data_IF_276020703125
#
_entry.id   IF_276020703125
#
_cell.length_a   1.000
_cell.length_b   1.000
_cell.length_c   1.000
_cell.angle_alpha   90.00
_cell.angle_beta   90.00
_cell.angle_gamma   90.00
#
_symmetry.space_group_name_H-M   'P 1'
#
loop_
_entity.id
_entity.type
_entity.pdbx_description
1 polymer ?
#
# COMPACT_ATOMS: atom_id res chain seq x y z
N UNK A 1 7.75 18.66 -17.36
CA UNK A 1 8.34 17.84 -17.67
C UNK A 1 7.44 16.90 -18.51
N UNK A 2 7.74 16.59 -20.11
CA UNK A 2 6.71 15.46 -20.66
C UNK A 2 6.74 13.62 -19.98
N UNK A 3 6.20 12.80 -19.56
CA UNK A 3 6.32 11.61 -19.15
C UNK A 3 6.73 11.10 -19.89
N UNK A 4 6.63 11.19 -21.09
CA UNK A 4 7.45 10.63 -22.45
C UNK A 4 8.44 10.27 -22.01
N UNK A 5 9.45 10.98 -21.56
CA UNK A 5 10.92 11.28 -21.06
C UNK A 5 11.18 10.00 -20.01
N UNK A 6 10.61 9.49 -19.59
CA UNK A 6 10.44 8.48 -18.17
C UNK A 6 10.54 7.70 -18.58
N UNK A 7 9.49 7.01 -19.42
CA UNK A 7 9.47 5.91 -19.96
C UNK A 7 10.93 5.15 -21.08
N UNK A 8 10.92 5.91 -22.13
CA UNK A 8 12.35 5.88 -22.90
C UNK A 8 13.36 5.70 -22.04
N UNK A 9 13.60 6.28 -20.77
CA UNK A 9 14.79 6.52 -19.90
C UNK A 9 14.67 5.29 -18.96
N UNK A 10 13.81 4.62 -18.36
CA UNK A 10 13.21 3.61 -17.86
C UNK A 10 13.93 2.27 -18.76
N UNK A 11 13.79 2.22 -19.80
CA UNK A 11 13.90 1.01 -20.65
C UNK A 11 15.54 0.81 -21.12
N UNK A 12 16.44 2.10 -21.07
CA UNK A 12 18.02 1.98 -21.49
C UNK A 12 19.08 2.11 -20.20
N UNK A 13 18.53 3.01 -19.28
CA UNK A 13 19.28 2.77 -17.96
C UNK A 13 19.18 3.76 -17.01
N UNK A 14 18.10 3.72 -16.40
CA UNK A 14 17.46 4.27 -15.36
C UNK A 14 18.77 4.83 -14.05
N UNK A 15 19.51 3.83 -13.48
CA UNK A 15 20.56 4.25 -13.07
C UNK A 15 21.15 5.20 -13.49
N UNK A 16 22.10 5.28 -14.50
CA UNK A 16 23.00 6.12 -15.06
C UNK A 16 22.95 7.73 -15.32
N UNK A 17 20.92 7.70 -15.43
CA UNK A 17 20.09 9.08 -15.30
C UNK A 17 20.03 9.57 -14.37
N UNK A 18 20.22 8.94 -13.15
CA UNK A 18 20.42 9.44 -11.33
C UNK A 18 21.73 9.18 -10.89
N UNK A 19 22.71 8.68 -11.41
CA UNK A 19 23.96 9.45 -11.13
C UNK A 19 24.60 10.32 -11.36
N UNK A 20 24.18 10.77 -12.57
CA UNK A 20 24.59 12.59 -12.32
C UNK A 20 23.80 13.65 -12.17
N UNK A 21 22.68 13.14 -11.63
CA UNK A 21 21.85 14.29 -10.75
C UNK A 21 22.42 14.11 -9.08
N UNK A 22 21.99 15.59 -8.54
CA UNK A 22 22.26 15.58 -6.98
C UNK A 22 20.76 15.74 -6.93
N UNK A 23 20.82 15.69 -5.07
CA UNK A 23 19.09 15.54 -4.78
C UNK A 23 18.55 16.37 -5.19
N UNK A 24 19.04 17.73 -5.35
CA UNK A 24 18.22 19.19 -5.24
C UNK A 24 17.73 19.41 -6.82
N UNK A 25 18.21 18.88 -7.21
CA UNK A 25 17.97 18.88 -8.70
C UNK A 25 16.88 17.51 -9.53
N UNK A 26 16.11 16.48 -8.42
CA UNK A 26 15.29 15.77 -8.83
C UNK A 26 13.73 16.33 -8.45
N UNK A 27 13.30 15.95 -9.93
CA UNK A 27 11.70 16.86 -9.49
C UNK A 27 10.83 15.58 -8.78
N UNK A 28 9.24 16.02 -9.12
CA UNK A 28 8.74 14.92 -8.09
C UNK A 28 8.54 13.40 -8.84
N UNK A 29 8.25 13.70 -9.83
CA UNK A 29 8.35 13.07 -10.83
C UNK A 29 9.57 11.53 -10.21
N UNK A 30 10.68 12.24 -10.42
CA UNK A 30 12.01 11.60 -10.08
C UNK A 30 11.93 10.79 -8.61
N UNK A 31 11.29 11.66 -8.11
CA UNK A 31 11.35 11.14 -6.61
C UNK A 31 10.37 9.95 -6.34
N UNK A 32 9.38 9.82 -7.08
CA UNK A 32 8.17 8.47 -7.31
C UNK A 32 8.38 7.90 -7.60
N UNK A 33 9.23 7.79 -9.01
CA UNK A 33 10.12 6.75 -9.48
C UNK A 33 10.38 5.80 -8.65
N UNK A 34 11.56 6.79 -7.65
CA UNK A 34 12.52 5.80 -6.77
C UNK A 34 11.32 5.70 -5.54
N UNK A 35 10.47 5.96 -5.19
CA UNK A 35 9.61 5.49 -3.97
C UNK A 35 8.98 4.30 -4.24
N UNK A 36 8.50 4.21 -5.64
CA UNK A 36 7.93 3.10 -6.35
C UNK A 36 8.90 2.15 -6.44
N UNK A 37 10.17 1.93 -6.49
CA UNK A 37 11.09 0.95 -6.54
C UNK A 37 11.13 0.10 -5.68
N UNK A 38 10.70 -1.36 -6.29
CA UNK A 38 10.66 -2.48 -5.06
C UNK A 38 11.81 -3.19 -5.19
N UNK A 39 12.49 -3.11 -6.43
CA UNK A 39 13.56 -4.15 -6.51
C UNK A 39 14.47 -3.74 -5.87
N UNK A 40 15.24 -2.95 -6.17
CA UNK A 40 16.31 -2.37 -5.16
C UNK A 40 16.15 -1.48 -4.29
N UNK A 41 14.91 -0.89 -3.94
CA UNK A 41 15.22 -0.11 -3.00
C UNK A 41 15.75 1.09 -2.02
N UNK A 42 16.95 1.11 -3.61
CA UNK A 42 17.77 2.43 -3.26
C UNK A 42 17.89 2.98 -4.64
N UNK A 43 18.21 4.21 -4.58
CA UNK A 43 18.79 4.65 -6.04
C UNK A 43 20.21 5.70 -5.36
N UNK A 44 21.39 5.33 -6.52
CA UNK A 44 22.47 6.19 -6.32
C UNK A 44 21.88 7.57 -7.13
N UNK A 45 22.93 8.99 -6.79
CA UNK A 45 22.88 9.90 -7.13
C UNK A 45 24.02 10.72 -7.41
N UNK A 46 24.66 11.81 -7.61
CA UNK A 46 25.83 12.02 -7.73
C UNK A 46 26.25 12.83 -6.51
N UNK A 47 25.63 12.85 -5.21
CA UNK A 47 25.74 13.36 -3.95
C UNK A 47 25.64 12.66 -2.88
N UNK A 48 24.86 11.52 -2.71
CA UNK A 48 23.85 10.81 -1.58
C UNK A 48 23.32 9.70 -2.76
N UNK A 49 23.08 8.93 -1.86
CA UNK A 49 22.29 7.46 -2.21
C UNK A 49 20.77 7.59 -1.35
N UNK A 50 20.12 7.37 -2.39
CA UNK A 50 18.30 7.30 -1.71
C UNK A 50 18.18 6.33 -1.30
N UNK A 51 16.94 6.23 -0.43
CA UNK A 51 16.36 4.93 -0.09
C UNK A 51 14.93 5.42 0.27
N UNK A 52 13.69 4.20 0.08
CA UNK A 52 12.70 3.98 0.18
C UNK A 52 11.84 3.16 1.25
N UNK A 53 11.25 4.33 2.27
CA UNK A 53 10.31 3.78 2.69
C UNK A 53 9.88 2.54 2.50
N UNK A 54 8.99 2.67 1.28
CA UNK A 54 7.59 1.50 0.92
C UNK A 54 8.50 0.85 0.34
N UNK A 55 9.79 0.06 0.19
CA UNK A 55 10.53 -1.15 -0.26
C UNK A 55 10.57 -1.79 1.06
N UNK A 56 11.36 -0.89 2.12
CA UNK A 56 11.56 -1.63 3.30
C UNK A 56 10.20 -1.97 4.54
N UNK A 57 9.03 -1.48 4.24
CA UNK A 57 8.35 -1.45 4.66
C UNK A 57 7.51 -3.30 3.35
N UNK A 58 7.86 -3.19 2.55
CA UNK A 58 7.40 -4.53 1.93
C UNK A 58 8.58 -5.42 2.21
N UNK A 59 9.62 -5.20 2.42
CA UNK A 59 10.70 -6.30 3.20
C UNK A 59 10.04 -6.44 4.56
N UNK A 60 9.51 -5.43 5.25
CA UNK A 60 9.42 -6.14 6.66
C UNK A 60 8.07 -6.90 6.35
N UNK A 61 6.72 -6.96 5.82
CA UNK A 61 5.87 -7.48 5.52
C UNK A 61 6.35 -8.90 4.98
N UNK A 62 7.19 -9.24 4.07
CA UNK A 62 7.93 -10.01 3.33
C UNK A 62 8.84 -11.72 4.27
N UNK A 63 9.27 -10.71 5.23
CA UNK A 63 10.33 -11.36 6.93
C UNK A 63 9.26 -11.74 7.48
N UNK A 64 8.31 -10.78 7.91
CA UNK A 64 7.46 -11.58 9.11
C UNK A 64 6.40 -12.58 8.51
N UNK A 65 6.11 -12.49 7.54
CA UNK A 65 5.25 -13.70 6.84
C UNK A 65 6.12 -15.21 7.08
N UNK A 66 7.09 -14.80 6.64
CA UNK A 66 8.38 -15.87 6.93
C UNK A 66 8.98 -16.53 8.18
N UNK A 67 8.37 -15.49 9.20
CA UNK A 67 8.77 -15.74 10.93
C UNK A 67 7.54 -16.23 11.91
N UNK A 68 7.26 -17.42 12.43
CA UNK A 68 6.35 -17.99 12.95
C UNK A 68 5.70 -16.94 13.98
N UNK A 69 6.64 -15.94 14.80
CA UNK A 69 6.62 -14.86 15.67
C UNK A 69 5.73 -13.86 15.05
N UNK A 70 5.66 -13.73 13.91
CA UNK A 70 5.39 -12.30 13.23
C UNK A 70 4.62 -12.73 12.03
N UNK A 71 3.94 -13.62 11.57
CA UNK A 71 3.41 -13.69 10.92
C UNK A 71 2.19 -13.51 10.54
N UNK A 72 1.49 -13.33 11.79
CA UNK A 72 -0.09 -12.83 12.05
C UNK A 72 -0.26 -10.91 11.52
N UNK A 73 0.27 -10.20 13.19
CA UNK A 73 0.30 -9.14 12.89
C UNK A 73 0.98 -8.26 12.03
N UNK A 74 2.16 -8.45 12.33
CA UNK A 74 3.08 -7.44 11.64
C UNK A 74 2.86 -7.52 9.93
N UNK A 75 2.89 -8.57 9.16
CA UNK A 75 3.01 -7.85 7.80
C UNK A 75 1.32 -7.55 7.49
N UNK A 76 0.58 -7.59 8.49
CA UNK A 76 -0.77 -6.90 8.45
C UNK A 76 -0.47 -5.22 8.44
N UNK A 77 -0.03 -5.04 9.58
CA UNK A 77 0.53 -3.53 9.85
C UNK A 77 1.01 -3.02 8.50
N UNK A 78 2.12 -3.49 8.37
CA UNK A 78 3.27 -3.36 7.30
C UNK A 78 2.41 -3.09 5.92
N UNK A 79 1.44 -4.32 5.18
CA UNK A 79 0.86 -3.82 4.41
C UNK A 79 0.23 -2.72 4.56
N UNK A 80 -0.79 -2.40 5.72
CA UNK A 80 -1.85 -1.51 5.77
C UNK A 80 -0.93 0.17 5.57
N UNK A 81 0.43 0.03 5.94
CA UNK A 81 1.29 1.17 6.44
C UNK A 81 1.77 1.67 4.30
N UNK A 82 1.64 0.22 4.10
CA UNK A 82 2.22 0.43 2.22
C UNK A 82 1.35 1.46 1.18
N UNK A 83 0.03 0.26 1.87
CA UNK A 83 -1.47 1.07 1.23
C UNK A 83 -1.73 2.72 1.52
N UNK A 84 -1.59 3.53 2.67
CA UNK A 84 -1.37 4.23 2.90
C UNK A 84 -0.45 5.89 2.58
N UNK A 85 0.63 4.89 2.26
CA UNK A 85 1.64 5.66 1.21
C UNK A 85 1.19 6.13 0.00
N UNK A 86 0.93 4.88 -0.25
CA UNK A 86 0.67 4.52 -2.14
C UNK A 86 -0.91 5.90 -1.90
N UNK A 87 -2.04 5.96 -1.44
CA UNK A 87 -2.93 6.74 -1.45
C UNK A 87 -3.16 7.94 -0.83
N UNK A 88 -1.79 7.93 0.57
CA UNK A 88 -1.42 9.81 0.60
C UNK A 88 -0.79 10.52 -0.53
N UNK A 89 0.14 9.98 -1.09
CA UNK A 89 0.96 10.23 -2.47
C UNK A 89 0.32 10.10 -3.42
N UNK A 90 -0.24 9.45 -4.46
CA UNK A 90 -1.00 9.37 -5.28
C UNK A 90 -2.46 9.29 -5.71
N UNK A 91 -2.48 9.67 -6.98
CA UNK A 91 -4.03 9.65 -7.23
C UNK A 91 -4.03 9.25 -8.72
N UNK A 92 -5.13 8.82 -9.22
CA UNK A 92 -5.60 8.74 -10.76
C UNK A 92 -6.22 9.27 -11.54
N UNK A 93 -5.48 9.85 -12.70
CA UNK A 93 -6.13 10.88 -13.97
C UNK A 93 -7.36 10.06 -14.33
N UNK A 94 -7.22 8.87 -14.62
CA UNK A 94 -8.58 7.77 -15.36
C UNK A 94 -9.78 7.86 -14.24
N UNK A 95 -9.68 7.62 -13.24
CA UNK A 95 -10.61 7.35 -12.17
C UNK A 95 -10.39 8.26 -10.62
N UNK A 96 -11.66 8.90 -10.36
CA UNK A 96 -11.91 9.43 -9.38
C UNK A 96 -12.68 8.98 -8.12
N UNK A 97 -11.76 9.06 -6.77
CA UNK A 97 -12.41 8.30 -5.91
C UNK A 97 -12.98 9.23 -4.72
N UNK A 98 -13.91 9.04 -4.14
CA UNK A 98 -15.11 10.04 -3.25
C UNK A 98 -14.51 9.43 -1.71
N UNK A 99 -13.38 8.22 -1.42
CA UNK A 99 -12.57 8.09 -0.21
C UNK A 99 -11.87 8.78 0.49
N UNK A 100 -11.84 8.91 1.59
CA UNK A 100 -10.98 9.94 2.44
C UNK A 100 -10.37 9.09 3.23
N UNK A 101 -8.78 9.25 3.05
CA UNK A 101 -7.58 8.34 3.78
C UNK A 101 -6.45 7.66 3.03
N UNK A 102 -5.57 7.45 2.84
CA UNK A 102 -4.70 6.53 2.04
C UNK A 102 -4.82 5.28 1.75
N UNK A 103 -5.39 4.66 2.64
CA UNK A 103 -5.70 3.20 2.69
C UNK A 103 -7.00 2.98 1.77
N UNK A 104 -8.25 3.64 1.91
CA UNK A 104 -9.08 2.85 1.04
C UNK A 104 -9.27 4.10 -0.33
N UNK A 105 -8.43 4.96 -0.38
CA UNK A 105 -7.82 5.90 -1.94
C UNK A 105 -7.18 4.50 -2.28
N UNK A 106 -6.05 4.21 -1.85
CA UNK A 106 -4.97 2.89 -2.82
C UNK A 106 -6.03 1.71 -3.13
N UNK A 107 -6.79 1.52 -2.36
CA UNK A 107 -7.30 0.28 -2.68
C UNK A 107 -8.52 0.54 -3.88
N UNK A 108 -9.30 1.43 -3.66
CA UNK A 108 -10.21 1.85 -4.83
C UNK A 108 -9.78 2.35 -5.71
N UNK A 109 -8.95 2.91 -6.12
CA UNK A 109 -8.06 3.27 -7.29
C UNK A 109 -6.99 2.57 -8.38
N UNK A 110 -6.55 1.20 -7.19
CA UNK A 110 -5.36 1.08 -7.68
C UNK A 110 -5.81 -0.46 -7.71
N UNK A 111 -6.61 -0.52 -6.54
CA UNK A 111 -6.91 -2.19 -6.75
C UNK A 111 -8.10 -2.68 -7.17
N UNK A 112 -9.03 -3.69 -6.73
CA UNK A 112 -9.68 -4.64 -7.40
C UNK A 112 -11.19 -5.19 -6.78
N UNK A 113 -11.01 -4.06 -5.37
CA UNK A 113 -11.85 -4.28 -3.97
C UNK A 113 -13.29 -3.56 -4.36
N UNK A 114 -14.35 -4.18 -4.24
CA UNK A 114 -15.83 -3.72 -3.56
C UNK A 114 -15.43 -2.82 -2.68
N UNK A 115 -16.46 -1.71 -2.67
CA UNK A 115 -16.93 -0.85 -1.42
C UNK A 115 -16.82 -1.38 0.14
N UNK A 116 -17.75 -2.51 -0.23
CA UNK A 116 -17.59 -3.67 1.45
C UNK A 116 -16.34 -4.37 1.39
N UNK A 117 -15.57 -4.47 0.63
CA UNK A 117 -14.46 -5.30 1.16
C UNK A 117 -13.46 -3.87 1.36
N UNK A 118 -13.51 -2.74 0.71
CA UNK A 118 -12.69 -1.57 0.95
C UNK A 118 -13.07 -1.56 2.54
N UNK A 119 -13.85 -1.43 2.86
CA UNK A 119 -14.65 -1.17 4.51
C UNK A 119 -14.10 -2.03 4.94
N UNK A 120 -14.43 -3.44 5.08
CA UNK A 120 -13.85 -4.19 5.83
C UNK A 120 -12.86 -4.84 5.85
N UNK A 121 -11.55 -4.31 4.86
CA UNK A 121 -10.29 -3.91 5.45
C UNK A 121 -9.70 -3.00 6.16
N UNK A 122 -10.71 -1.60 5.68
CA UNK A 122 -10.26 -0.83 6.74
C UNK A 122 -10.52 -0.89 8.22
N UNK A 123 -11.72 -1.71 8.56
CA UNK A 123 -12.19 -2.37 9.74
C UNK A 123 -11.43 -3.26 10.43
N UNK A 124 -10.77 -3.81 9.46
CA UNK A 124 -9.22 -4.55 10.13
C UNK A 124 -8.14 -4.00 10.20
N UNK A 125 -8.00 -2.77 9.89
CA UNK A 125 -6.64 -2.20 9.74
C UNK A 125 -7.19 -1.58 11.52
N UNK A 126 -8.36 -0.96 11.65
CA UNK A 126 -8.83 -0.14 12.78
C UNK A 126 -8.86 -1.06 14.12
N UNK A 127 -9.14 -2.70 13.85
CA UNK A 127 -9.08 -3.66 15.29
C UNK A 127 -7.49 -3.85 15.20
N UNK A 128 -6.62 -3.89 14.14
CA UNK A 128 -5.35 -4.15 14.16
C UNK A 128 -4.14 -2.84 15.01
N UNK A 129 -4.81 -1.61 14.79
CA UNK A 129 -4.00 -0.57 15.18
C UNK A 129 -4.43 0.20 16.47
N UNK A 130 -5.71 -0.04 17.17
CA UNK A 130 -6.63 0.42 17.77
C UNK A 130 -6.59 -0.25 18.81
N UNK A 131 -7.00 -2.00 18.82
CA UNK A 131 -7.17 -2.97 19.81
C UNK A 131 -6.36 -3.86 19.95
N UNK A 132 -5.40 -4.04 18.90
CA UNK A 132 -4.28 -5.29 18.93
C UNK A 132 -4.88 -6.49 18.39
N UNK A 133 -6.27 -6.69 17.93
CA UNK A 133 -6.77 -7.84 17.56
C UNK A 133 -7.77 -7.79 16.12
N UNK A 134 -7.93 -9.06 16.20
CA UNK A 134 -9.15 -9.35 14.76
C UNK A 134 -10.59 -8.96 14.96
N UNK A 135 -10.88 -7.81 15.57
CA UNK A 135 -12.46 -7.75 15.69
C UNK A 135 -12.26 -5.88 15.27
N UNK A 136 -13.36 -5.46 15.00
CA UNK A 136 -13.81 -4.01 14.76
C UNK A 136 -15.14 -4.19 15.42
N UNK A 137 -15.07 -3.21 16.13
CA UNK A 137 -16.50 -2.83 16.31
C UNK A 137 -16.52 -1.19 16.09
N UNK A 138 -17.88 -0.91 15.25
CA UNK A 138 -18.09 0.28 15.02
C UNK A 138 -19.28 1.03 15.72
N UNK A 139 -18.64 2.06 16.99
CA UNK A 139 -19.75 2.61 17.63
C UNK A 139 -20.67 4.09 16.74
N UNK A 140 -20.10 3.82 15.43
CA UNK A 140 -21.28 4.47 14.43
C UNK A 140 -21.48 3.62 13.32
N UNK A 141 -21.68 2.45 13.53
CA UNK A 141 -22.68 1.10 12.45
C UNK A 141 -21.61 1.17 10.93
N UNK A 142 -20.36 1.75 11.33
CA UNK A 142 -19.50 1.78 9.81
C UNK A 142 -19.18 -0.05 9.97
N UNK A 143 -19.80 -0.82 10.09
CA UNK A 143 -19.17 -2.50 9.77
C UNK A 143 -18.81 -3.13 10.79
N UNK A 144 -19.62 -4.00 11.54
CA UNK A 144 -19.10 -4.71 12.62
C UNK A 144 -18.16 -6.05 12.14
N UNK A 145 -17.38 -6.40 12.39
CA UNK A 145 -16.28 -7.92 11.75
C UNK A 145 -15.64 -8.58 12.81
N UNK A 146 -15.33 -9.66 12.74
CA UNK A 146 -14.92 -10.81 13.38
C UNK A 146 -14.19 -11.59 12.05
N UNK A 147 -12.72 -11.31 12.47
CA UNK A 147 -11.61 -11.82 11.18
C UNK A 147 -11.05 -13.31 11.63
N UNK A 148 -10.58 -13.98 10.91
CA UNK A 148 -10.10 -15.10 10.52
C UNK A 148 -9.44 -15.06 9.93
N UNK A 149 -7.79 -15.44 10.40
CA UNK A 149 -6.98 -15.56 9.00
C UNK A 149 -6.55 -17.21 8.83
N UNK A 150 -6.98 -17.51 7.01
CA UNK A 150 -6.64 -18.44 6.40
C UNK A 150 -5.94 -18.32 5.54
N UNK A 151 -5.27 -19.36 5.26
CA UNK A 151 -4.11 -19.18 3.96
C UNK A 151 -4.90 -20.32 2.66
N UNK A 152 -6.55 -20.30 2.86
CA UNK A 152 -6.48 -21.71 2.43
C UNK A 152 -7.67 -21.18 1.18
N UNK A 153 -8.00 -19.63 1.21
CA UNK A 153 -9.12 -18.69 0.24
C UNK A 153 -8.48 -18.54 -1.00
N UNK A 154 -8.72 -19.08 -1.92
CA UNK A 154 -8.24 -17.74 -3.23
C UNK A 154 -8.68 -16.32 -3.02
N UNK A 155 -9.61 -16.26 -2.37
CA UNK A 155 -9.92 -14.28 -2.32
C UNK A 155 -9.10 -13.61 -1.39
N UNK A 156 -8.74 -12.77 -1.23
CA UNK A 156 -8.77 -12.20 -0.33
C UNK A 156 -9.58 -12.08 1.14
N UNK A 157 -10.60 -11.74 0.71
CA UNK A 157 -11.97 -11.53 1.82
C UNK A 157 -12.86 -12.99 1.17
N UNK A 158 -13.21 -13.70 2.13
CA UNK A 158 -13.83 -14.19 2.12
C UNK A 158 -15.01 -14.27 2.85
N UNK A 159 -16.48 -13.86 2.30
CA UNK A 159 -17.36 -12.99 3.05
C UNK A 159 -18.06 -13.80 4.11
N UNK A 160 -18.78 -13.31 5.11
CA UNK A 160 -19.22 -14.37 6.43
C UNK A 160 -20.45 -15.04 5.55
N UNK A 161 -21.78 -15.89 6.48
CA UNK A 161 -22.50 -16.05 5.74
C UNK A 161 -23.76 -15.09 6.12
N UNK A 162 -23.40 -14.67 7.44
CA UNK A 162 -24.49 -13.33 8.10
C UNK A 162 -23.48 -12.29 8.32
N UNK A 163 -24.01 -11.18 7.97
CA UNK A 163 -23.03 -9.81 8.89
C UNK A 163 -23.12 -10.09 10.70
N UNK A 164 -22.21 -10.13 10.66
CA UNK A 164 -22.20 -9.76 12.59
C UNK A 164 -23.02 -8.61 13.11
N UNK A 165 -23.42 -8.65 13.65
CA UNK A 165 -24.69 -7.42 14.63
C UNK A 165 -23.36 -6.59 15.77
N UNK A 166 -22.54 -7.48 16.15
CA UNK A 166 -21.75 -6.85 17.09
C UNK A 166 -21.75 -7.36 18.43
N UNK A 167 -22.74 -8.34 18.35
CA UNK A 167 -22.90 -9.00 19.80
C UNK A 167 -22.49 -10.59 19.63
N UNK A 168 -21.42 -10.81 21.31
CA UNK A 168 -21.03 -12.07 20.98
C UNK A 168 -22.14 -13.58 21.11
N UNK A 169 -22.15 -14.21 20.23
CA UNK A 169 -22.87 -15.33 19.83
C UNK A 169 -21.99 -16.17 20.47
N UNK A 170 -22.95 -17.40 20.31
CA UNK A 170 -22.33 -18.89 21.31
C UNK A 170 -21.24 -19.43 19.80
N UNK A 171 -22.44 -19.63 18.81
CA UNK A 171 -21.44 -19.80 17.49
C UNK A 171 -21.45 -18.78 16.59
N UNK A 172 -19.98 -18.14 16.79
CA UNK A 172 -19.62 -17.42 15.91
C UNK A 172 -19.38 -17.89 14.18
N UNK A 173 -19.50 -18.78 13.68
CA UNK A 173 -18.93 -19.67 12.44
C UNK A 173 -19.67 -18.83 11.05
N UNK A 174 -20.99 -18.28 10.86
CA UNK A 174 -21.33 -17.55 10.15
C UNK A 174 -21.31 -16.80 9.99
N UNK A 175 -20.56 -16.07 10.99
CA UNK A 175 -20.51 -14.36 11.03
C UNK A 175 -18.83 -14.17 10.78
N UNK A 176 -18.29 -15.11 10.54
CA UNK A 176 -16.35 -14.89 10.49
C UNK A 176 -16.43 -14.25 9.11
N UNK A 177 -15.51 -13.41 9.10
CA UNK A 177 -15.25 -12.78 7.33
C UNK A 177 -13.48 -13.42 7.66
N UNK A 178 -12.91 -13.99 6.16
CA UNK A 178 -11.42 -14.89 6.24
C UNK A 178 -11.27 -14.18 5.85
N UNK A 179 -9.62 -13.56 6.06
CA UNK A 179 -8.95 -12.56 5.37
C UNK A 179 -7.59 -13.50 4.60
N UNK A 180 -7.15 -13.55 3.66
CA UNK A 180 -5.87 -14.20 3.28
C UNK A 180 -5.10 -13.51 3.17
N UNK A 181 -4.18 -13.23 3.96
CA UNK A 181 -3.05 -12.59 4.50
C UNK A 181 -2.21 -12.72 3.10
N UNK A 182 -1.55 -13.57 2.87
CA UNK A 182 -1.01 -13.71 1.30
C UNK A 182 -1.60 -13.30 0.13
N UNK A 183 -2.50 -13.38 0.20
CA UNK A 183 -2.96 -13.00 -1.32
C UNK A 183 -3.22 -11.09 -0.70
N UNK A 184 -3.89 -11.08 0.39
CA UNK A 184 -3.64 -9.63 0.48
C UNK A 184 -2.42 -8.74 0.07
N UNK A 185 -1.11 -9.49 0.67
CA UNK A 185 0.58 -9.42 0.18
C UNK A 185 0.35 -9.07 -1.35
N UNK A 186 0.11 -10.02 -1.47
CA UNK A 186 -0.03 -10.27 -3.61
C UNK A 186 -0.45 -8.95 -4.70
N UNK A 187 -1.76 -8.92 -3.89
CA UNK A 187 -2.42 -7.45 -4.18
C UNK A 187 -1.77 -6.24 -3.90
N UNK A 188 -1.30 -5.76 -3.05
CA UNK A 188 -0.81 -4.72 -2.54
C UNK A 188 0.57 -4.72 -3.54
N UNK A 189 1.02 -5.75 -3.83
CA UNK A 189 2.20 -5.77 -4.90
C UNK A 189 1.87 -5.16 -6.30
N UNK A 190 0.89 -5.68 -6.35
CA UNK A 190 -0.08 -5.46 -8.08
C UNK A 190 -0.50 -4.09 -7.75
N UNK A 191 -0.79 -3.34 -6.76
CA UNK A 191 -1.04 -1.98 -6.55
C UNK A 191 -0.21 -1.27 -7.03
N UNK A 192 1.13 -1.81 -6.35
CA UNK A 192 2.34 -0.67 -6.41
C UNK A 192 3.09 -0.92 -7.96
N UNK A 193 2.35 -2.20 -8.54
CA UNK A 193 2.64 -2.40 -10.10
C UNK A 193 2.06 -1.49 -10.73
N UNK A 194 0.58 -1.10 -10.73
CA UNK A 194 0.40 -0.76 -11.40
C UNK A 194 0.09 0.84 -11.14
N UNK A 195 0.60 1.30 -9.86
CA UNK A 195 0.61 2.84 -10.03
C UNK A 195 2.26 3.07 -10.47
N UNK A 196 2.99 2.19 -10.39
CA UNK A 196 4.63 2.19 -11.19
C UNK A 196 4.04 2.21 -12.55
N UNK A 197 3.32 1.70 -13.15
CA UNK A 197 2.86 1.60 -14.71
C UNK A 197 2.28 2.64 -14.68
N UNK A 198 1.44 2.97 -13.97
CA UNK A 198 0.60 4.31 -14.38
C UNK A 198 1.49 6.00 -14.31
N UNK A 199 2.63 5.75 -13.52
CA UNK A 199 3.78 6.91 -13.56
C UNK A 199 4.21 6.79 -14.82
N UNK A 200 4.34 5.56 -15.29
CA UNK A 200 5.76 5.84 -16.61
C UNK A 200 4.52 6.12 -17.82
N UNK A 201 3.10 5.83 -18.23
CA UNK A 201 2.35 5.80 -18.71
C UNK A 201 1.51 7.61 -18.80
N UNK A 202 1.86 8.14 -17.70
CA UNK A 202 1.57 9.06 -16.83
C UNK A 202 -0.28 9.87 -17.03
N UNK A 203 -0.44 8.49 -16.88
CA UNK A 203 -1.85 8.13 -15.93
C UNK A 203 -1.63 8.59 -14.45
N UNK A 204 -1.02 8.62 -13.46
CA UNK A 204 -0.68 8.59 -12.34
C UNK A 204 -0.59 10.50 -11.96
N UNK A 205 -1.47 10.74 -10.80
CA UNK A 205 -1.36 11.80 -10.22
C UNK A 205 -0.81 12.08 -9.23
N UNK A 206 0.26 12.90 -8.62
CA UNK A 206 0.84 13.15 -7.90
C UNK A 206 0.09 14.13 -6.86
N UNK A 207 -0.24 13.79 -5.51
CA UNK A 207 -0.90 14.37 -4.65
C UNK A 207 -0.26 15.62 -4.11
N UNK A 208 1.60 14.94 -3.68
CA UNK A 208 2.36 16.06 -3.06
C UNK A 208 3.12 16.99 -4.05
N UNK A 209 3.10 18.08 -4.52
CA UNK A 209 3.66 18.77 -5.31
C UNK A 209 4.74 19.24 -5.27
N UNK A 210 5.67 19.07 -4.14
CA UNK A 210 7.04 19.74 -3.34
C UNK A 210 8.04 18.80 -2.80
N UNK A 211 8.95 18.40 -4.22
CA UNK A 211 10.15 17.83 -3.82
C UNK A 211 10.51 17.43 -2.69
N UNK A 212 10.49 18.27 -1.87
CA UNK A 212 10.97 18.39 -0.34
C UNK A 212 10.18 17.56 0.64
N UNK A 213 9.39 17.92 0.60
CA UNK A 213 8.13 17.26 1.46
C UNK A 213 7.77 15.85 0.86
N UNK A 214 8.20 15.18 -0.36
CA UNK A 214 8.09 14.18 -0.75
C UNK A 214 9.33 13.30 -0.31
N UNK A 215 10.30 14.12 -0.18
CA UNK A 215 11.66 13.12 0.34
C UNK A 215 11.44 12.94 1.45
N UNK A 216 11.42 14.27 2.40
CA UNK A 216 11.17 13.69 3.95
C UNK A 216 9.72 13.10 4.36
N UNK A 217 8.85 12.82 3.97
CA UNK A 217 7.77 11.95 3.98
C UNK A 217 8.38 9.83 3.69
N UNK A 218 8.57 10.28 2.24
CA UNK A 218 8.87 8.47 2.02
C UNK A 218 10.33 8.33 1.75
N UNK A 219 10.91 9.20 1.38
CA UNK A 219 12.46 9.06 0.95
C UNK A 219 13.61 9.10 2.18
N UNK A 220 14.87 9.08 2.14
CA UNK A 220 15.85 9.29 3.11
C UNK A 220 17.07 8.90 2.46
N UNK A 221 18.25 9.56 3.12
CA UNK A 221 19.68 9.25 2.25
C UNK A 221 20.76 8.92 3.24
N UNK A 222 21.30 8.02 2.86
CA UNK A 222 22.34 7.67 3.63
C UNK A 222 23.64 8.18 2.88
N UNK A 223 24.57 8.48 4.03
CA UNK A 223 26.15 9.16 3.57
C UNK A 223 26.80 7.52 3.51
#
# INVERSE_FOLDING_TARGET
MPITDLKSKAMCDSSRYFEEKALHDLEVSDLAFIHLDRILGFQRLSNCTLYTSLHDLMNTAQASFNNNRTRIYTPLLACFAVLDQIGGAYGSKSKSTNYRGGIKIALDLFGTYTENEIEKLYALRNGLYHDGSLLSVSTNKKTNVIFRISEETTNTITHPKQEWDGIYHDDINQYITTINTKKFKNDIENIITKCTNDLLTGSLEMKINCPREFFYKFLFAKK
#
